data_IF_364574264787
#
_entry.id   IF_364574264787
#
_cell.length_a   1.000
_cell.length_b   1.000
_cell.length_c   1.000
_cell.angle_alpha   90.00
_cell.angle_beta   90.00
_cell.angle_gamma   90.00
#
_symmetry.space_group_name_H-M   'P 1'
#
loop_
_entity.id
_entity.type
_entity.pdbx_description
1 polymer ?
#
# COMPACT_ATOMS: atom_id res chain seq x y z
N UNK A 1 -22.08 -3.19 -4.06
CA UNK A 1 -20.74 -2.93 -3.95
C UNK A 1 -19.80 -3.23 -3.46
N UNK A 2 -18.73 -2.97 -3.99
CA UNK A 2 -17.74 -4.18 -3.41
C UNK A 2 -16.51 -3.01 -2.88
N UNK A 3 -16.36 -3.48 -1.51
CA UNK A 3 -15.48 -2.84 -0.50
C UNK A 3 -14.04 -3.57 -0.58
N UNK A 4 -13.06 -2.32 -0.50
CA UNK A 4 -11.62 -2.83 -0.61
C UNK A 4 -11.35 -3.58 0.18
N UNK A 5 -10.11 -5.14 0.15
CA UNK A 5 -9.97 -5.81 1.56
C UNK A 5 -8.71 -5.12 2.13
N UNK A 6 -8.33 -4.85 3.41
CA UNK A 6 -7.67 -4.29 3.81
C UNK A 6 -6.03 -5.41 3.99
N UNK A 7 -5.24 -5.25 3.60
CA UNK A 7 -3.95 -5.44 3.80
C UNK A 7 -2.95 -5.09 4.81
N UNK A 8 -2.62 -5.94 5.80
CA UNK A 8 -1.89 -5.61 6.77
C UNK A 8 -0.15 -5.83 7.13
N UNK A 9 0.25 -4.86 6.81
CA UNK A 9 1.98 -5.31 6.50
C UNK A 9 2.86 -5.30 8.11
N UNK A 10 3.31 -5.43 8.82
CA UNK A 10 4.00 -5.54 9.65
C UNK A 10 5.58 -4.97 9.38
N UNK A 11 5.86 -3.82 9.92
CA UNK A 11 6.91 -2.90 9.76
C UNK A 11 7.82 -3.57 9.96
N UNK A 12 9.01 -3.47 9.83
CA UNK A 12 10.82 -3.53 10.21
C UNK A 12 11.58 -2.48 10.04
N UNK A 13 11.32 -2.24 11.61
CA UNK A 13 12.04 -0.91 11.78
C UNK A 13 13.88 -1.20 11.73
N UNK A 14 14.38 -0.55 10.88
CA UNK A 14 15.86 -0.71 10.76
C UNK A 14 16.58 0.20 11.84
N UNK A 15 17.83 -0.12 12.28
CA UNK A 15 18.96 0.81 12.60
C UNK A 15 18.47 1.80 11.85
N UNK A 16 19.21 1.90 10.12
CA UNK A 16 19.21 3.33 9.66
C UNK A 16 17.95 4.04 9.48
N UNK A 17 16.51 3.86 10.00
CA UNK A 17 15.72 4.09 9.83
C UNK A 17 15.85 5.27 11.21
N UNK A 18 16.34 5.10 11.76
CA UNK A 18 16.73 6.10 13.21
C UNK A 18 17.46 7.55 13.03
N UNK A 19 16.98 8.54 13.04
CA UNK A 19 17.68 9.42 12.96
C UNK A 19 18.26 10.04 14.18
N UNK A 20 18.93 11.34 14.21
CA UNK A 20 19.79 11.67 15.66
C UNK A 20 18.94 12.25 16.57
N UNK A 21 17.92 12.82 16.22
CA UNK A 21 16.65 12.17 17.88
C UNK A 21 16.35 11.57 18.43
N UNK A 22 16.47 10.21 17.91
CA UNK A 22 16.20 8.81 17.95
C UNK A 22 14.86 8.53 17.74
N UNK A 23 14.16 9.20 16.86
CA UNK A 23 13.06 9.30 16.25
C UNK A 23 13.21 7.87 14.92
N UNK A 24 12.24 7.94 14.33
CA UNK A 24 12.61 6.91 12.88
C UNK A 24 12.44 8.67 12.17
N UNK A 25 13.30 8.17 11.05
CA UNK A 25 13.42 9.86 9.91
C UNK A 25 11.81 9.55 8.95
N UNK A 26 11.44 10.97 8.22
CA UNK A 26 10.14 10.95 7.83
C UNK A 26 11.05 10.06 6.81
N UNK A 27 11.35 9.96 5.60
CA UNK A 27 11.87 9.22 4.91
C UNK A 27 11.46 7.62 4.78
N UNK A 28 11.93 7.13 5.78
CA UNK A 28 11.77 5.67 6.08
C UNK A 28 10.26 5.42 5.55
N UNK A 29 8.98 6.49 6.14
CA UNK A 29 7.31 5.69 5.82
C UNK A 29 7.14 5.92 4.63
N UNK A 30 8.18 6.71 3.87
CA UNK A 30 7.47 6.40 2.42
C UNK A 30 8.56 4.59 2.21
N UNK A 31 9.63 4.42 2.34
CA UNK A 31 9.92 2.99 2.28
C UNK A 31 9.43 2.21 3.05
N UNK A 32 8.62 2.22 3.75
CA UNK A 32 7.03 1.21 4.85
C UNK A 32 5.97 1.24 3.31
N UNK A 33 5.74 2.11 3.06
CA UNK A 33 4.28 2.27 2.32
C UNK A 33 4.86 2.13 1.04
N UNK A 34 5.80 1.74 0.42
CA UNK A 34 6.50 1.48 -1.21
C UNK A 34 6.22 -0.17 -0.51
N UNK A 35 7.02 -0.83 0.20
CA UNK A 35 6.95 -2.47 0.65
C UNK A 35 5.59 -2.79 0.94
N UNK A 36 4.34 -2.01 1.86
CA UNK A 36 3.13 -2.61 1.74
C UNK A 36 2.32 -3.14 1.03
N UNK A 37 2.46 -1.89 0.29
CA UNK A 37 1.96 -1.52 -1.44
C UNK A 37 2.20 -2.95 -2.26
N UNK A 38 3.34 -3.19 -2.54
CA UNK A 38 4.04 -3.95 -3.26
C UNK A 38 3.41 -5.58 -2.68
N UNK A 39 3.66 -5.48 -1.18
CA UNK A 39 2.98 -7.12 -0.65
C UNK A 39 1.90 -7.04 -0.68
N UNK A 40 1.05 -6.07 -0.76
CA UNK A 40 -0.43 -6.50 -1.22
C UNK A 40 -1.15 -6.56 -2.85
N UNK A 41 0.13 -5.82 -3.74
CA UNK A 41 -0.12 -6.48 -4.91
C UNK A 41 0.39 -8.03 -5.19
N UNK A 42 0.97 -8.35 -4.65
CA UNK A 42 2.29 -9.58 -4.59
C UNK A 42 0.92 -10.75 -4.06
N UNK A 43 0.20 -10.36 -2.84
CA UNK A 43 -0.65 -11.43 -1.81
C UNK A 43 -2.17 -11.34 -2.53
N UNK A 44 -2.62 -10.62 -3.77
CA UNK A 44 -4.26 -10.45 -3.78
C UNK A 44 -3.91 -11.29 -5.34
N UNK A 45 -2.65 -10.58 -6.43
CA UNK A 45 -2.66 -10.82 -7.74
C UNK A 45 -2.69 -11.99 -7.96
N UNK A 46 -3.00 -12.39 -9.67
CA UNK A 46 -2.46 -13.56 -9.80
C UNK A 46 -1.04 -13.83 -10.28
N UNK A 47 -0.36 -14.91 -9.84
CA UNK A 47 1.15 -14.93 -10.58
C UNK A 47 1.48 -14.26 -12.01
N UNK A 48 0.91 -14.76 -12.69
CA UNK A 48 0.98 -14.30 -14.30
C UNK A 48 0.75 -12.40 -13.89
N UNK A 49 0.19 -12.10 -13.45
CA UNK A 49 -0.03 -10.19 -13.27
C UNK A 49 1.27 -9.82 -12.85
N UNK A 50 1.85 -10.60 -11.30
CA UNK A 50 2.79 -10.08 -11.41
C UNK A 50 3.86 -9.95 -11.62
N UNK A 51 4.21 -11.15 -12.45
CA UNK A 51 5.00 -11.24 -13.89
C UNK A 51 5.34 -10.03 -15.02
N UNK A 52 3.91 -10.14 -15.40
CA UNK A 52 3.69 -8.99 -16.28
C UNK A 52 3.70 -7.23 -16.00
N UNK A 53 3.60 -7.04 -14.57
CA UNK A 53 3.09 -5.58 -14.82
C UNK A 53 4.44 -5.38 -13.65
N UNK A 54 4.91 -3.78 -13.45
CA UNK A 54 5.33 -3.01 -12.48
C UNK A 54 4.94 -2.32 -12.44
N UNK A 55 5.13 -1.92 -10.46
CA UNK A 55 4.53 -0.56 -10.51
C UNK A 55 5.34 0.65 -9.80
N UNK A 56 5.16 2.60 -10.62
CA UNK A 56 5.76 3.23 -10.10
C UNK A 56 4.78 4.21 -9.48
N UNK A 57 6.02 4.57 -8.48
CA UNK A 57 5.01 5.34 -7.33
C UNK A 57 4.81 6.52 -8.21
N UNK A 58 4.34 7.30 -8.45
CA UNK A 58 3.62 8.48 -8.98
C UNK A 58 3.68 10.15 -7.49
N UNK A 59 3.10 9.71 -6.88
CA UNK A 59 2.87 10.76 -5.73
C UNK A 59 2.59 9.91 -4.71
N UNK A 60 3.12 10.71 -3.38
CA UNK A 60 2.55 10.32 -1.81
C UNK A 60 2.38 11.72 -1.55
N UNK A 61 1.18 11.13 -0.58
CA UNK A 61 0.98 13.10 0.21
C UNK A 61 1.49 12.36 1.48
N UNK A 62 1.88 12.88 3.08
CA UNK A 62 1.99 11.99 3.95
C UNK A 62 1.91 13.21 5.07
N UNK A 63 0.81 12.64 6.09
CA UNK A 63 0.28 13.32 7.47
C UNK A 63 1.29 12.80 8.21
N UNK A 64 2.30 13.13 9.15
CA UNK A 64 2.38 12.81 10.48
C UNK A 64 2.31 13.24 11.31
N UNK A 65 1.85 12.10 12.51
CA UNK A 65 0.87 12.70 13.61
C UNK A 65 1.55 12.17 14.78
N UNK A 66 2.35 11.18 14.86
CA UNK A 66 2.86 10.78 16.10
C UNK A 66 4.63 10.27 15.91
N UNK A 67 5.38 10.48 16.44
CA UNK A 67 6.75 10.27 16.70
C UNK A 67 6.72 8.28 16.34
N UNK A 68 7.46 8.23 15.71
CA UNK A 68 7.88 6.07 15.61
C UNK A 68 9.48 5.93 16.30
N UNK A 69 9.29 5.34 17.57
CA UNK A 69 10.54 4.63 18.03
C UNK A 69 10.97 3.01 17.72
N UNK A 70 12.43 3.07 18.23
CA UNK A 70 13.03 1.95 17.38
C UNK A 70 12.39 0.68 17.98
N UNK A 71 12.03 0.56 19.39
CA UNK A 71 10.76 -0.96 19.67
C UNK A 71 9.47 -0.87 19.37
N UNK A 72 9.44 -0.07 18.88
CA UNK A 72 8.10 0.25 18.10
C UNK A 72 7.32 -1.23 17.46
N UNK A 73 6.06 -1.64 17.79
CA UNK A 73 5.27 -2.27 17.09
C UNK A 73 4.35 -1.16 16.32
N UNK A 74 4.96 -1.32 14.49
CA UNK A 74 4.36 -0.71 13.67
C UNK A 74 3.52 -1.27 12.85
N UNK A 75 2.44 -1.44 12.11
CA UNK A 75 1.29 -2.09 11.35
C UNK A 75 1.34 -1.32 10.35
N UNK A 76 1.45 -1.26 9.22
CA UNK A 76 1.09 -0.36 7.91
C UNK A 76 -0.01 -1.25 7.36
N UNK A 77 -1.69 0.05 7.43
CA UNK A 77 -2.41 -0.93 6.73
C UNK A 77 -3.10 -0.26 5.29
N UNK A 78 -2.92 -1.42 4.22
CA UNK A 78 -3.14 -0.59 3.16
C UNK A 78 -4.29 -1.02 2.26
N UNK A 79 -5.23 0.47 2.07
CA UNK A 79 -6.32 -0.11 0.59
C UNK A 79 -6.28 0.47 -0.58
N UNK A 80 -6.68 -0.21 -1.55
CA UNK A 80 -6.50 0.00 -2.61
C UNK A 80 -8.18 1.20 -2.85
N UNK A 81 -8.18 2.26 -3.28
CA UNK A 81 -9.08 3.00 -3.14
C UNK A 81 -9.94 2.59 -4.37
N UNK A 82 -8.99 2.93 -5.43
CA UNK A 82 -9.91 2.39 -7.24
C UNK A 82 -8.46 2.52 -7.67
N UNK A 83 -8.55 1.76 -9.08
CA UNK A 83 -7.99 1.75 -10.34
C UNK A 83 -8.62 2.62 -11.57
N UNK A 84 -8.02 3.52 -11.45
CA UNK A 84 -8.44 4.54 -13.00
C UNK A 84 -7.32 4.09 -14.44
N UNK A 85 -7.65 3.18 -15.42
CA UNK A 85 -6.81 2.97 -17.01
C UNK A 85 -5.38 2.08 -15.83
N UNK A 86 -4.62 2.98 -16.24
CA UNK A 86 -2.85 2.20 -15.62
C UNK A 86 -2.80 3.03 -14.16
N UNK A 87 -3.65 3.56 -13.37
CA UNK A 87 -3.63 4.50 -12.01
C UNK A 87 -3.83 3.90 -11.25
N UNK A 88 -3.51 3.28 -9.93
CA UNK A 88 -3.90 2.89 -8.95
C UNK A 88 -3.91 4.11 -7.65
N UNK A 89 -4.59 4.63 -6.55
CA UNK A 89 -5.18 4.80 -5.99
C UNK A 89 -5.16 4.28 -4.69
N UNK A 90 -4.37 4.34 -3.68
CA UNK A 90 -4.12 3.64 -2.26
C UNK A 90 -3.83 4.32 -0.85
N UNK A 91 -4.48 4.18 0.14
CA UNK A 91 -4.55 4.91 1.70
C UNK A 91 -3.55 3.81 2.28
N UNK A 92 -2.80 4.47 2.88
CA UNK A 92 -2.25 3.81 3.70
C UNK A 92 -1.86 4.53 5.31
N UNK A 93 -2.67 4.00 6.55
CA UNK A 93 -2.60 3.96 7.80
C UNK A 93 -1.63 3.32 8.60
N UNK A 94 -0.47 4.04 8.82
CA UNK A 94 0.63 3.48 9.49
C UNK A 94 0.37 3.70 11.44
N UNK A 95 0.28 2.37 12.04
CA UNK A 95 -0.47 2.62 13.94
C UNK A 95 0.70 2.06 14.64
N UNK A 96 0.59 2.33 15.59
CA UNK A 96 1.54 1.79 16.86
C UNK A 96 0.40 1.33 17.54
N UNK A 97 -0.17 -0.34 17.49
CA UNK A 97 -1.11 -0.42 18.57
C UNK A 97 -2.45 0.61 17.61
N UNK A 98 -3.15 1.06 18.40
CA UNK A 98 -4.92 2.25 18.16
C UNK A 98 -4.12 3.58 17.43
N UNK A 99 -2.90 3.92 18.02
CA UNK A 99 -2.58 5.73 17.65
C UNK A 99 -1.94 5.01 16.23
N UNK A 100 -2.75 5.96 15.73
CA UNK A 100 -2.03 6.75 14.21
C UNK A 100 -0.78 7.44 14.15
N UNK A 101 0.23 6.92 14.08
CA UNK A 101 1.60 7.81 13.37
C UNK A 101 1.68 8.37 11.96
N UNK A 102 1.01 8.03 11.47
CA UNK A 102 0.61 8.77 9.85
C UNK A 102 0.29 8.17 9.14
N UNK A 103 -0.36 9.08 7.98
CA UNK A 103 -1.53 8.74 7.28
C UNK A 103 -1.04 9.21 5.66
N UNK A 104 -1.06 8.29 4.91
CA UNK A 104 -0.56 8.39 3.45
C UNK A 104 -1.42 7.97 2.42
N UNK A 105 -1.72 8.98 1.69
CA UNK A 105 -2.28 8.84 0.26
C UNK A 105 -1.51 8.51 -0.98
N UNK A 106 -1.49 7.97 -1.81
CA UNK A 106 -0.51 7.23 -2.61
C UNK A 106 -1.29 7.01 -4.16
N UNK A 107 -0.57 7.44 -5.15
CA UNK A 107 -0.78 6.90 -6.75
C UNK A 107 0.11 6.14 -7.21
N UNK A 108 -0.25 5.24 -8.03
CA UNK A 108 0.97 4.44 -8.37
C UNK A 108 0.41 4.34 -10.22
N UNK A 109 1.45 4.20 -10.83
CA UNK A 109 1.24 3.97 -12.22
C UNK A 109 1.65 2.47 -12.49
N UNK A 110 0.92 1.57 -13.24
CA UNK A 110 1.19 0.17 -13.79
C UNK A 110 1.83 0.01 -14.93
N UNK A 111 2.76 -0.50 -14.95
CA UNK A 111 3.40 -0.56 -16.46
C UNK A 111 3.74 -1.99 -17.16
N UNK A 112 3.54 -2.38 -18.31
CA UNK A 112 4.03 -3.59 -19.11
C UNK A 112 5.22 -4.02 -18.69
N UNK A 113 5.89 -4.75 -18.00
CA UNK A 113 7.15 -5.66 -17.14
C UNK A 113 8.12 -5.30 -18.87
N UNK A 114 7.17 -5.87 -20.08
CA UNK A 114 8.35 -5.60 -21.55
C UNK A 114 8.99 -4.43 -21.64
N UNK A 115 7.91 -3.77 -21.47
CA UNK A 115 7.54 -2.70 -22.76
C UNK A 115 8.12 -1.10 -21.92
N UNK A 116 8.03 -1.35 -20.20
CA UNK A 116 7.95 -0.27 -19.40
C UNK A 116 6.70 0.79 -19.61
N UNK A 117 5.52 0.47 -20.32
CA UNK A 117 4.82 1.56 -20.67
C UNK A 117 3.95 1.84 -20.06
N UNK A 118 2.78 2.51 -19.76
CA UNK A 118 1.55 2.70 -19.33
C UNK A 118 0.85 1.35 -20.01
N UNK A 119 -0.03 0.35 -18.52
CA UNK A 119 -0.58 -0.56 -19.16
C UNK A 119 -1.98 -0.60 -17.74
N UNK A 120 -3.44 -0.77 -18.58
CA UNK A 120 -4.69 -0.90 -17.76
C UNK A 120 -4.23 -2.52 -17.17
N UNK A 121 -4.87 -2.64 -15.97
CA UNK A 121 -5.19 -4.07 -15.57
C UNK A 121 -6.26 -4.79 -16.04
N UNK A 122 -5.96 -5.92 -15.89
CA UNK A 122 -8.06 -6.58 -16.75
C UNK A 122 -8.80 -6.95 -15.84
N UNK A 123 -9.87 -6.28 -15.57
CA UNK A 123 -11.01 -6.07 -14.50
C UNK A 123 -10.94 -7.22 -13.52
N UNK A 124 -10.83 -8.66 -14.07
CA UNK A 124 -10.33 -9.41 -12.96
C UNK A 124 -9.46 -9.74 -12.29
N UNK A 125 -8.37 -9.30 -12.63
CA UNK A 125 -7.39 -9.17 -11.35
C UNK A 125 -7.95 -7.80 -10.90
N UNK A 126 -8.06 -6.40 -10.63
CA UNK A 126 -8.74 -5.35 -9.97
C UNK A 126 -9.43 -6.21 -9.12
N UNK A 127 -10.63 -6.84 -9.29
CA UNK A 127 -11.19 -7.59 -8.36
C UNK A 127 -11.14 -8.28 -7.26
N UNK A 128 -9.93 -8.81 -7.27
CA UNK A 128 -8.96 -9.77 -6.36
C UNK A 128 -8.81 -9.05 -4.82
N UNK A 129 -9.09 -7.37 -5.44
CA UNK A 129 -8.46 -6.70 -4.15
C UNK A 129 -9.47 -6.48 -3.89
N UNK A 130 -10.77 -6.77 -3.88
CA UNK A 130 -12.29 -6.26 -3.28
C UNK A 130 -13.25 -7.52 -3.19
N UNK A 131 -13.65 -7.13 -2.18
CA UNK A 131 -15.11 -8.18 -1.33
C UNK A 131 -16.30 -7.42 -1.91
N UNK A 132 -17.23 -8.26 -1.78
CA UNK A 132 -18.68 -8.20 -1.66
C UNK A 132 -19.18 -7.43 -0.07
N UNK A 133 -19.45 -6.54 -0.03
CA UNK A 133 -20.15 -5.90 1.16
C UNK A 133 -21.78 -7.36 1.63
N UNK A 134 -21.38 -7.30 2.73
CA UNK A 134 -22.40 -8.50 3.41
C UNK A 134 -23.99 -8.26 2.89
N UNK A 135 -24.01 -6.88 2.50
CA UNK A 135 -25.60 -6.48 2.48
C UNK A 135 -25.81 -7.32 0.49
N UNK A 136 -24.87 -7.95 -0.04
CA UNK A 136 -25.11 -7.99 -1.07
C UNK A 136 -24.89 -9.52 -1.74
N UNK A 137 -24.51 -10.29 -0.61
CA UNK A 137 -24.23 -11.45 -0.31
C UNK A 137 -26.00 -12.66 -0.61
N UNK A 138 -26.03 -13.43 -1.36
CA UNK A 138 -27.35 -14.08 -1.78
C UNK A 138 -27.68 -15.07 -0.45
N UNK A 139 -29.07 -14.81 -0.20
CA UNK A 139 -29.47 -15.37 0.76
C UNK A 139 -29.79 -17.10 0.75
#
# INVERSE_FOLDING_TARGET
>A
VRKAIPHRYPVGIEPDDIDFMGHVNNASYLKWVQAAVLDHWRALAPTEAVAQHLWVAVRHEIIYRKPTFPNDDVIATVLLQKVQGARAFYETVIRRGEEVLAEVRSSWCCLDASTLRPARLARDVIQNFFALDNDEKPI
#
